data_IF_879651430851
#
_entry.id   IF_879651430851
#
_cell.length_a   1.000
_cell.length_b   1.000
_cell.length_c   1.000
_cell.angle_alpha   90.00
_cell.angle_beta   90.00
_cell.angle_gamma   90.00
#
_symmetry.space_group_name_H-M   'P 1'
#
loop_
_entity.id
_entity.type
_entity.pdbx_description
1 polymer ?
#
# COMPACT_ATOMS: atom_id res chain seq x y z
N UNK A 1 15.82 -2.94 -3.72
CA UNK A 1 15.14 -2.45 -4.56
C UNK A 1 14.92 -0.95 -3.55
N UNK A 2 14.57 0.26 -4.27
CA UNK A 2 14.17 1.48 -3.67
C UNK A 2 12.64 1.09 -2.79
N UNK A 3 12.45 1.53 -1.86
CA UNK A 3 10.70 1.17 -1.04
C UNK A 3 11.15 2.05 0.03
N UNK A 4 9.55 2.60 0.30
CA UNK A 4 9.00 3.09 1.26
C UNK A 4 8.18 2.44 2.21
N UNK A 5 8.52 2.37 3.46
CA UNK A 5 7.97 1.75 4.24
C UNK A 5 7.15 2.88 5.36
N UNK A 6 5.79 2.13 5.80
CA UNK A 6 5.36 3.22 6.73
C UNK A 6 4.11 2.27 7.69
N UNK A 7 3.27 2.95 8.21
CA UNK A 7 2.00 2.55 8.50
C UNK A 7 0.68 3.40 7.60
N UNK A 8 0.33 2.43 7.76
CA UNK A 8 -1.11 2.50 6.66
C UNK A 8 -2.20 3.08 7.30
N UNK A 9 -2.28 4.82 7.38
CA UNK A 9 -3.34 5.23 8.06
C UNK A 9 -4.94 5.22 7.22
N UNK A 10 -4.91 5.46 6.13
CA UNK A 10 -5.71 5.37 5.41
C UNK A 10 -5.72 5.09 3.62
N UNK A 11 -6.86 4.43 3.26
CA UNK A 11 -7.32 4.25 1.63
C UNK A 11 -8.22 5.16 1.20
N UNK A 12 -7.98 5.36 -0.24
CA UNK A 12 -9.25 5.90 -1.14
C UNK A 12 -9.86 4.91 -1.91
N UNK A 13 -11.19 5.41 -2.45
CA UNK A 13 -11.89 4.71 -3.62
C UNK A 13 -10.48 4.56 -4.96
N UNK A 14 -9.66 5.37 -5.50
CA UNK A 14 -8.72 4.76 -6.34
C UNK A 14 -7.42 4.13 -5.64
N UNK A 15 -7.45 3.96 -4.57
CA UNK A 15 -5.91 3.24 -4.15
C UNK A 15 -5.03 4.32 -3.53
N UNK A 16 -5.30 5.23 -3.58
CA UNK A 16 -4.21 6.27 -3.17
C UNK A 16 -3.97 5.58 -1.47
N UNK A 17 -2.97 6.16 -0.97
CA UNK A 17 -2.21 5.49 0.30
C UNK A 17 -2.25 6.90 1.12
N UNK A 18 -2.36 7.11 2.32
CA UNK A 18 -1.91 8.05 3.38
C UNK A 18 -0.90 6.74 3.84
N UNK A 19 0.14 7.05 4.32
CA UNK A 19 1.20 6.24 5.59
C UNK A 19 1.90 7.47 6.47
N UNK A 20 1.86 6.76 7.45
CA UNK A 20 2.46 7.80 8.58
C UNK A 20 3.70 6.67 9.12
N UNK A 21 4.59 7.56 9.76
CA UNK A 21 6.04 7.06 10.10
C UNK A 21 6.79 6.63 8.87
N UNK A 22 6.69 7.58 8.11
CA UNK A 22 7.67 6.98 6.88
C UNK A 22 9.43 6.39 7.08
N UNK A 23 9.78 5.64 6.59
CA UNK A 23 10.92 5.62 6.47
C UNK A 23 11.16 4.90 4.84
N UNK A 24 12.71 5.36 4.50
CA UNK A 24 13.28 5.09 3.30
C UNK A 24 14.42 4.07 3.53
N UNK A 25 14.28 3.24 2.38
CA UNK A 25 15.07 2.26 2.32
C UNK A 25 16.61 2.40 2.06
N UNK A 26 16.70 3.49 1.21
CA UNK A 26 18.29 4.14 1.23
C UNK A 26 18.45 5.77 1.03
N UNK A 27 18.75 6.01 2.21
CA UNK A 27 18.89 7.66 2.40
C UNK A 27 19.81 8.76 1.82
N UNK A 28 20.76 7.94 1.79
CA UNK A 28 21.43 8.53 0.79
C UNK A 28 21.31 8.76 -0.41
N UNK A 29 20.41 8.26 -1.17
CA UNK A 29 20.12 8.40 -2.77
C UNK A 29 19.15 9.11 -2.78
N UNK A 30 18.40 9.31 -1.85
CA UNK A 30 16.94 10.47 -1.18
C UNK A 30 17.01 11.04 -0.31
N UNK A 31 18.38 11.77 0.18
CA UNK A 31 17.97 12.33 1.39
C UNK A 31 16.75 13.30 1.38
N UNK A 32 16.19 14.29 0.35
CA UNK A 32 14.81 15.04 0.55
C UNK A 32 13.96 14.34 0.93
N UNK A 33 13.44 12.90 0.84
CA UNK A 33 12.86 12.01 1.49
C UNK A 33 13.20 11.92 2.84
N UNK A 34 14.13 12.56 3.46
CA UNK A 34 14.45 11.59 4.80
C UNK A 34 14.15 11.97 6.87
N UNK A 35 13.50 13.66 5.88
CA UNK A 35 12.33 14.30 7.04
C UNK A 35 11.10 14.16 7.12
N UNK A 36 10.91 13.50 5.85
CA UNK A 36 9.45 13.27 5.90
C UNK A 36 8.33 12.24 6.82
N UNK A 37 7.96 12.73 7.41
CA UNK A 37 6.80 11.89 8.56
C UNK A 37 6.19 10.95 7.84
N UNK A 38 4.77 11.56 7.15
CA UNK A 38 3.62 11.15 6.15
C UNK A 38 3.91 11.25 5.66
N UNK A 39 3.19 10.61 4.37
CA UNK A 39 3.25 10.66 2.86
C UNK A 39 2.18 10.09 2.29
N UNK A 40 1.52 11.00 1.53
CA UNK A 40 0.52 10.74 0.20
C UNK A 40 0.81 10.14 -1.02
N UNK A 41 0.59 8.82 -1.34
CA UNK A 41 1.32 8.18 -2.36
C UNK A 41 -0.04 7.74 -3.26
N UNK A 42 -0.29 8.37 -4.26
CA UNK A 42 -0.73 8.54 -5.81
C UNK A 42 -0.71 6.68 -6.18
N UNK A 43 -2.30 6.21 -6.27
CA UNK A 43 -2.18 4.80 -5.75
C UNK A 43 -1.60 4.39 -7.83
N UNK A 44 -2.14 5.39 -8.96
CA UNK A 44 -1.61 4.74 -9.86
C UNK A 44 0.11 5.21 -10.29
N UNK A 45 0.62 5.26 -8.90
CA UNK A 45 2.11 4.97 -8.99
C UNK A 45 2.63 3.65 -8.47
N UNK A 46 1.75 3.38 -7.95
CA UNK A 46 2.32 2.19 -6.94
C UNK A 46 2.50 1.17 -7.96
N UNK A 47 3.58 0.38 -7.60
CA UNK A 47 3.99 -1.32 -8.09
C UNK A 47 2.96 -1.71 -7.78
N UNK A 48 4.08 -2.31 -6.11
CA UNK A 48 3.88 -2.98 -4.76
C UNK A 48 3.65 -2.82 -3.81
N UNK A 49 2.83 -3.19 -3.16
CA UNK A 49 2.41 -3.15 -1.58
C UNK A 49 2.83 -4.15 -1.01
N UNK A 50 4.13 -4.46 0.12
CA UNK A 50 4.47 -5.48 0.54
C UNK A 50 3.49 -5.78 2.10
N UNK A 51 3.00 -6.91 1.95
CA UNK A 51 2.16 -6.96 3.22
C UNK A 51 3.03 -8.49 3.87
N UNK A 52 2.67 -8.45 5.72
CA UNK A 52 3.09 -9.77 6.04
C UNK A 52 2.02 -10.54 5.93
N UNK A 53 2.25 -11.76 5.90
CA UNK A 53 1.30 -13.27 5.40
C UNK A 53 0.36 -12.81 6.65
N UNK A 54 0.67 -12.89 7.82
CA UNK A 54 -0.34 -13.08 8.83
C UNK A 54 -1.59 -12.00 9.09
N UNK A 55 -1.13 -10.46 8.27
CA UNK A 55 -2.01 -10.10 7.69
C UNK A 55 -3.02 -10.07 7.18
N UNK A 56 -2.61 -11.11 6.44
CA UNK A 56 -3.98 -11.56 5.37
C UNK A 56 -4.43 -12.93 5.55
N UNK A 57 -5.58 -13.06 5.79
CA UNK A 57 -6.63 -13.89 5.34
C UNK A 57 -6.90 -14.07 4.22
N UNK A 58 -6.43 -15.36 3.77
CA UNK A 58 -6.39 -15.68 2.24
C UNK A 58 -7.55 -16.33 1.86
N UNK A 59 -8.41 -17.02 2.71
CA UNK A 59 -9.79 -17.33 2.50
C UNK A 59 -10.59 -17.01 2.40
N UNK A 60 -10.51 -15.58 3.36
CA UNK A 60 -11.34 -14.53 3.32
C UNK A 60 -11.79 -13.00 1.47
N UNK A 61 -10.45 -13.42 1.24
CA UNK A 61 -9.79 -12.72 0.38
C UNK A 61 -10.28 -13.43 -0.95
N UNK A 62 -10.34 -14.84 -0.78
CA UNK A 62 -10.59 -15.53 -2.06
C UNK A 62 -12.19 -15.68 -2.34
N UNK A 63 -12.98 -15.97 -1.28
CA UNK A 63 -14.58 -15.76 -1.24
C UNK A 63 -14.70 -14.50 -1.73
N UNK A 64 -14.15 -13.45 -1.40
CA UNK A 64 -14.67 -12.30 -1.30
C UNK A 64 -14.71 -11.89 -3.20
N UNK A 65 -12.84 -12.26 -3.76
CA UNK A 65 -13.14 -12.17 -5.24
C UNK A 65 -14.16 -12.65 -6.07
N UNK A 66 -14.31 -14.44 -5.69
CA UNK A 66 -15.29 -15.06 -6.23
C UNK A 66 -16.60 -14.55 -6.69
N UNK A 67 -17.15 -13.78 -4.99
CA UNK A 67 -18.57 -12.65 -5.05
C UNK A 67 -18.23 -11.87 -6.11
N UNK A 68 -17.51 -10.97 -5.90
CA UNK A 68 -17.09 -9.49 -6.78
C UNK A 68 -17.08 -9.83 -8.59
N UNK A 69 -16.24 -11.01 -8.49
CA UNK A 69 -16.26 -11.39 -9.97
C UNK A 69 -17.44 -11.68 -10.60
N UNK A 70 -18.66 -12.38 -9.71
CA UNK A 70 -19.66 -12.89 -9.96
C UNK A 70 -21.10 -11.43 -10.10
N UNK A 71 -20.56 -10.02 -9.35
CA UNK A 71 -21.28 -8.56 -9.77
C UNK A 71 -21.06 -8.22 -10.60
N UNK A 72 -19.64 -8.40 -11.03
CA UNK A 72 -18.27 -7.54 -11.81
C UNK A 72 -19.29 -7.77 -13.53
N UNK A 73 -19.76 -9.08 -13.89
CA UNK A 73 -20.34 -9.69 -14.62
C UNK A 73 -21.31 -9.26 -15.61
N UNK A 74 -22.83 -8.57 -14.15
CA UNK A 74 -23.47 -8.15 -14.69
C UNK A 74 -23.61 -6.48 -15.41
#
# INVERSE_FOLDING_TARGET
>A
MDSITGNLHSVDQYLNLRLNDVSISDPEKYPHLVSVKNCFIRGSVVRYVHLPADEVDTQLLQDATRKEHMLSRK
#
